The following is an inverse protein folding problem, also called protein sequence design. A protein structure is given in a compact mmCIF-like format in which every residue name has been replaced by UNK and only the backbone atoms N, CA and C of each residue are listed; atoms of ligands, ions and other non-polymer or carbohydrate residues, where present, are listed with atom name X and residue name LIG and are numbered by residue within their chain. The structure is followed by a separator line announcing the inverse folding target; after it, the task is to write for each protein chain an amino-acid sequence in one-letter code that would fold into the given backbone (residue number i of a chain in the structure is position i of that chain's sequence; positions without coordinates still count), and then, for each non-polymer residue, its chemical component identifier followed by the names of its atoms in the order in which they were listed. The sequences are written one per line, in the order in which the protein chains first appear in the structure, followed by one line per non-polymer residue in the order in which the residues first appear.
data_IF_716975623505
#
_entry.id   IF_716975623505
#
_cell.length_a   1.000
_cell.length_b   1.000
_cell.length_c   1.000
_cell.angle_alpha   90.00
_cell.angle_beta   90.00
_cell.angle_gamma   90.00
#
_symmetry.space_group_name_H-M   'P 1'
#
loop_
_entity.id
_entity.type
_entity.pdbx_description
1 polymer ?
#
# COMPACT_ATOMS: atom_id res chain seq x y z
N UNK A 1 -22.49 -3.80 11.53
CA UNK A 1 -21.44 -3.39 12.92
C UNK A 1 -22.53 -2.74 14.09
N UNK A 2 -22.10 -3.19 15.44
CA UNK A 2 -22.83 -2.98 16.58
C UNK A 2 -21.80 -1.55 17.66
N UNK A 3 -21.46 -1.30 16.83
CA UNK A 3 -20.40 0.03 18.02
C UNK A 3 -19.82 0.90 16.13
N UNK A 4 -20.75 2.02 15.33
CA UNK A 4 -20.03 2.82 14.89
C UNK A 4 -20.25 3.77 15.50
N UNK A 5 -19.08 4.40 15.56
CA UNK A 5 -19.19 5.86 16.29
C UNK A 5 -19.83 7.09 15.41
N UNK A 6 -20.45 7.75 16.10
CA UNK A 6 -21.63 8.56 15.77
C UNK A 6 -20.28 9.38 14.95
N UNK A 7 -18.89 9.60 14.97
CA UNK A 7 -18.43 10.39 14.42
C UNK A 7 -16.76 9.69 14.52
N UNK A 8 -16.23 9.57 13.27
CA UNK A 8 -14.94 8.61 13.34
C UNK A 8 -13.54 9.68 13.35
N UNK A 9 -12.91 9.21 14.11
CA UNK A 9 -11.43 10.08 13.98
C UNK A 9 -10.21 8.89 14.29
N UNK A 10 -9.11 9.48 13.85
CA UNK A 10 -8.16 8.51 13.93
C UNK A 10 -7.63 7.82 15.47
N UNK A 11 -7.75 8.89 16.54
CA UNK A 11 -7.81 8.04 17.68
C UNK A 11 -8.56 6.20 17.72
N UNK A 12 -9.98 6.70 17.24
CA UNK A 12 -11.01 5.73 17.11
C UNK A 12 -10.81 4.34 16.61
N UNK A 13 -9.90 4.56 15.53
CA UNK A 13 -9.71 3.91 14.57
C UNK A 13 -7.99 2.95 14.32
N UNK A 14 -6.95 3.67 15.66
CA UNK A 14 -6.24 3.22 16.18
C UNK A 14 -6.45 1.87 17.18
N UNK A 15 -7.48 2.34 17.80
CA UNK A 15 -8.06 1.43 19.03
C UNK A 15 -8.03 -0.12 18.66
N UNK A 16 -7.55 -0.93 19.66
CA UNK A 16 -7.94 -2.18 19.39
C UNK A 16 -9.20 -2.74 18.87
N UNK A 17 -9.69 -3.13 18.28
CA UNK A 17 -10.99 -3.83 17.95
C UNK A 17 -11.75 -4.90 18.92
N UNK A 18 -12.72 -5.01 19.70
CA UNK A 18 -13.06 -5.49 20.65
C UNK A 18 -13.57 -7.12 19.89
N UNK A 19 -13.27 -7.27 18.96
CA UNK A 19 -13.47 -8.84 18.39
C UNK A 19 -12.03 -9.66 18.54
N UNK A 20 -11.51 -8.75 17.83
CA UNK A 20 -10.00 -9.36 17.65
C UNK A 20 -8.71 -8.53 18.38
N UNK A 21 -8.09 -9.15 19.44
CA UNK A 21 -6.72 -8.38 20.18
C UNK A 21 -5.69 -8.39 19.35
N UNK A 22 -4.98 -7.37 19.19
CA UNK A 22 -4.00 -6.55 18.60
C UNK A 22 -4.37 -6.04 17.18
N UNK A 23 -5.68 -6.19 16.75
CA UNK A 23 -6.04 -5.49 15.52
C UNK A 23 -6.74 -4.27 15.42
N UNK A 24 -6.16 -2.87 15.04
CA UNK A 24 -7.08 -1.87 14.81
C UNK A 24 -8.86 -1.83 14.74
N UNK A 25 -9.42 -0.99 15.21
CA UNK A 25 -10.59 -1.13 14.75
C UNK A 25 -10.58 -0.90 13.03
N UNK A 26 -9.49 0.76 12.53
CA UNK A 26 -9.07 0.47 10.76
C UNK A 26 -9.36 -0.22 9.67
N UNK A 27 -8.50 -2.27 10.65
CA UNK A 27 -8.71 -2.74 9.73
C UNK A 27 -9.99 -3.61 9.68
N UNK A 28 -10.70 -3.73 10.97
CA UNK A 28 -12.46 -3.69 11.05
C UNK A 28 -13.00 -2.87 9.90
N UNK A 29 -13.13 -1.93 9.59
CA UNK A 29 -13.42 -1.12 8.32
C UNK A 29 -13.26 -1.36 7.13
N UNK A 30 -12.26 -1.55 7.20
CA UNK A 30 -11.54 -2.19 5.68
C UNK A 30 -12.22 -3.62 5.60
N UNK A 31 -12.73 -4.60 6.09
CA UNK A 31 -13.17 -6.02 6.39
C UNK A 31 -14.46 -5.67 6.02
N UNK A 32 -15.19 -4.71 6.68
CA UNK A 32 -16.70 -4.55 6.68
C UNK A 32 -17.00 -3.50 4.96
N UNK A 33 -16.13 -3.56 4.39
CA UNK A 33 -16.44 -2.78 3.24
C UNK A 33 -16.68 -0.92 3.45
N UNK A 34 -16.49 -0.30 4.32
CA UNK A 34 -16.59 1.07 5.03
C UNK A 34 -15.70 1.67 4.88
N UNK A 35 -14.40 1.65 4.20
CA UNK A 35 -13.75 3.01 3.63
C UNK A 35 -14.17 4.11 3.08
N UNK A 36 -15.22 3.85 2.42
CA UNK A 36 -16.02 5.03 2.07
C UNK A 36 -16.50 5.85 3.21
N UNK A 37 -16.51 5.81 4.17
CA UNK A 37 -17.08 6.17 5.15
C UNK A 37 -15.68 7.12 6.41
N UNK A 38 -14.59 6.90 5.73
CA UNK A 38 -13.75 7.17 6.15
C UNK A 38 -13.30 9.21 6.10
N UNK A 39 -13.66 10.33 6.55
CA UNK A 39 -13.06 11.51 6.69
C UNK A 39 -12.01 11.16 5.87
N UNK A 40 -11.86 12.23 4.28
CA UNK A 40 -10.93 12.09 3.29
C UNK A 40 -9.76 12.65 4.10
N UNK A 41 -9.57 13.84 4.85
CA UNK A 41 -8.79 14.44 5.66
C UNK A 41 -7.95 13.81 6.81
N UNK A 42 -8.75 12.68 7.38
CA UNK A 42 -8.10 11.51 7.72
C UNK A 42 -7.18 10.36 6.75
N UNK A 43 -7.92 10.38 5.89
CA UNK A 43 -7.46 8.95 4.64
C UNK A 43 -5.91 8.50 4.91
N UNK A 44 -5.29 9.32 4.89
CA UNK A 44 -3.54 9.29 4.74
C UNK A 44 -2.99 8.77 6.38
N UNK A 45 -3.94 9.08 7.14
CA UNK A 45 -3.19 8.55 8.27
C UNK A 45 -3.84 7.24 8.69
N UNK A 46 -5.45 7.08 8.23
CA UNK A 46 -5.94 5.54 8.11
C UNK A 46 -5.51 4.90 7.65
N UNK A 47 -4.78 4.91 6.58
CA UNK A 47 -4.14 4.07 5.74
C UNK A 47 -2.79 3.64 6.19
N UNK A 48 -2.54 4.29 7.42
CA UNK A 48 -0.98 4.33 7.42
C UNK A 48 -0.82 3.32 9.16
N UNK A 49 -2.58 3.16 10.01
CA UNK A 49 -2.75 2.88 10.82
C UNK A 49 -2.25 1.15 10.68
N UNK A 50 -1.32 0.35 11.87
CA UNK A 50 -0.60 -0.87 11.81
C UNK A 50 -1.41 -1.52 13.06
N UNK A 51 -1.52 -2.64 13.02
CA UNK A 51 -1.59 -3.88 13.58
C UNK A 51 -0.10 -4.19 14.79
N UNK A 52 -0.18 -5.14 15.13
CA UNK A 52 1.22 -4.90 16.07
C UNK A 52 1.77 -6.45 15.33
N UNK A 53 1.32 -6.90 13.73
CA UNK A 53 2.44 -7.65 13.10
C UNK A 53 2.72 -6.47 12.03
N UNK A 54 2.87 -5.51 12.04
CA UNK A 54 2.85 -4.19 11.34
C UNK A 54 2.25 -4.49 10.33
N UNK A 55 1.03 -4.94 9.84
CA UNK A 55 -0.15 -4.95 8.62
C UNK A 55 -0.13 -3.58 8.91
N UNK A 56 -0.52 -3.08 7.61
CA UNK A 56 -0.82 -1.39 7.44
C UNK A 56 -2.50 -1.56 7.12
N UNK A 57 -3.21 -0.85 7.06
CA UNK A 57 -4.78 -0.59 6.92
C UNK A 57 -4.87 -0.56 4.87
N UNK A 58 -3.69 -0.17 4.80
CA UNK A 58 -3.33 -0.26 3.10
C UNK A 58 -2.91 -1.58 2.61
N UNK A 59 -2.15 -2.40 3.75
CA UNK A 59 -2.35 -4.13 2.94
C UNK A 59 -3.92 -4.65 2.97
N UNK A 60 -4.59 -4.76 3.88
CA UNK A 60 -5.92 -5.08 4.22
C UNK A 60 -6.70 -4.44 2.70
N UNK A 61 -6.57 -3.19 2.01
CA UNK A 61 -6.82 -2.56 1.47
C UNK A 61 -6.42 -3.24 -0.06
N UNK A 62 -5.36 -3.35 0.07
CA UNK A 62 -4.48 -4.29 -1.27
C UNK A 62 -4.98 -5.66 -1.29
N UNK A 63 -5.77 -6.29 -0.24
CA UNK A 63 -6.19 -7.65 -0.35
C UNK A 63 -8.07 -7.76 -0.98
N UNK A 64 -8.16 -6.50 -0.99
CA UNK A 64 -10.15 -6.42 -1.06
C UNK A 64 -10.22 -5.74 -1.93
N UNK A 65 -10.88 -5.58 -3.23
CA UNK A 65 -10.78 -4.93 -4.55
C UNK A 65 -11.37 -3.65 -4.41
N UNK A 66 -12.57 -3.69 -3.52
CA UNK A 66 -13.47 -2.34 -3.60
C UNK A 66 -12.76 -1.48 -3.10
N UNK A 67 -12.48 -1.68 -1.50
CA UNK A 67 -11.63 -0.71 -0.62
C UNK A 67 -10.60 0.06 -1.83
N UNK A 68 -9.36 -0.26 -2.32
CA UNK A 68 -8.30 -0.01 -3.09
C UNK A 68 -9.47 1.42 -4.46
N UNK A 69 -10.27 1.14 -5.15
CA UNK A 69 -10.85 2.08 -5.84
C UNK A 69 -10.81 3.71 -5.00
N UNK A 70 -11.06 3.59 -3.95
CA UNK A 70 -11.71 4.76 -3.07
C UNK A 70 -10.05 5.24 -2.51
N UNK A 71 -9.33 4.81 -2.33
CA UNK A 71 -8.32 5.47 -1.89
C UNK A 71 -6.64 5.91 -2.79
N UNK A 72 -7.01 5.45 -4.14
CA UNK A 72 -6.24 5.50 -5.14
C UNK A 72 -5.66 7.41 -5.09
N UNK A 73 -6.38 8.25 -4.95
CA UNK A 73 -5.64 9.26 -4.87
C UNK A 73 -4.45 9.80 -3.65
N UNK A 74 -4.69 9.05 -2.62
CA UNK A 74 -3.53 8.92 -1.33
C UNK A 74 -2.69 7.88 -1.35
N UNK A 75 -2.18 7.09 -2.14
CA UNK A 75 -1.60 6.30 -2.43
C UNK A 75 -0.11 6.97 -3.06
N UNK A 76 0.86 6.91 -2.18
CA UNK A 76 2.61 7.10 -1.37
C UNK A 76 3.03 5.74 -1.99
N UNK A 77 4.92 6.23 -2.40
CA UNK A 77 5.83 4.74 -2.43
C UNK A 77 5.99 4.71 -1.07
N UNK A 78 5.90 5.42 0.00
CA UNK A 78 5.74 5.23 1.29
C UNK A 78 5.25 4.80 1.65
N UNK A 79 3.96 4.56 1.42
CA UNK A 79 2.74 3.37 1.71
C UNK A 79 2.63 2.45 1.41
N UNK A 80 3.16 2.20 0.05
CA UNK A 80 2.90 0.81 -1.13
C UNK A 80 4.19 -0.08 -0.41
N UNK A 81 5.55 0.71 0.05
CA UNK A 81 6.31 -0.42 0.33
C UNK A 81 6.60 -0.06 1.86
N UNK A 82 5.75 0.02 2.67
CA UNK A 82 5.87 -0.16 4.21
C UNK A 82 5.85 -1.80 3.96
N UNK A 83 6.98 -2.53 4.83
CA UNK A 83 6.95 -3.96 5.21
C UNK A 83 6.26 -4.42 6.39
N UNK A 84 5.78 -5.02 6.23
CA UNK A 84 5.23 -5.55 7.82
C UNK A 84 6.35 -6.21 9.15
N UNK A 85 6.38 -6.39 10.01
CA UNK A 85 7.40 -6.23 11.07
C UNK A 85 7.16 -8.09 11.84
N UNK A 86 5.76 -8.65 11.32
CA UNK A 86 5.58 -9.89 11.88
C UNK A 86 6.14 -11.01 10.75
N UNK A 87 6.27 -11.92 11.66
CA UNK A 87 6.74 -13.38 11.23
C UNK A 87 6.09 -14.29 10.29
N UNK A 88 4.72 -14.57 10.26
CA UNK A 88 3.46 -15.16 10.14
C UNK A 88 3.12 -14.64 8.31
N UNK A 89 3.37 -12.56 8.03
CA UNK A 89 2.80 -12.68 7.18
C UNK A 89 3.56 -11.59 7.06
N UNK A 90 4.28 -11.92 5.31
CA UNK A 90 5.62 -10.66 4.86
C UNK A 90 5.09 -10.27 3.61
N UNK A 91 5.71 -8.49 3.60
CA UNK A 91 6.01 -8.38 2.35
C UNK A 91 5.32 -6.57 2.18
N UNK A 92 4.97 -6.12 1.77
CA UNK A 92 4.28 -4.91 1.08
C UNK A 92 2.77 -4.15 0.62
N UNK A 93 2.33 -3.49 0.57
CA UNK A 93 0.79 -3.16 0.64
C UNK A 93 1.08 -3.43 -1.17
N UNK A 94 1.92 -3.14 -1.62
CA UNK A 94 2.32 -3.48 -3.40
C UNK A 94 2.33 -4.84 -3.58
N UNK A 95 3.13 -5.52 -2.88
CA UNK A 95 3.22 -6.77 -3.24
C UNK A 95 1.69 -7.69 -2.60
N UNK A 96 0.73 -7.45 -1.40
CA UNK A 96 -0.46 -7.78 -1.82
C UNK A 96 -1.04 -7.79 -2.50
N UNK A 97 -1.19 -6.52 -3.02
CA UNK A 97 -1.94 -6.18 -4.19
C UNK A 97 -1.96 -6.82 -5.72
N UNK A 98 -0.41 -7.27 -5.61
CA UNK A 98 -0.08 -8.46 -6.68
C UNK A 98 -0.71 -9.66 -6.16
N UNK A 99 -0.34 -9.96 -5.08
CA UNK A 99 -1.18 -11.26 -4.97
C UNK A 99 -2.67 -11.57 -4.49
N UNK A 100 -3.24 -10.78 -4.50
CA UNK A 100 -4.75 -10.14 -4.80
C UNK A 100 -5.07 -10.22 -6.09
N UNK A 101 -4.75 -10.14 -7.23
CA UNK A 101 -4.48 -9.51 -8.65
C UNK A 101 -5.53 -8.41 -8.29
N UNK A 102 -5.24 -7.33 -7.43
CA UNK A 102 -5.53 -5.85 -7.43
C UNK A 102 -4.25 -4.64 -8.29
N UNK A 103 -3.32 -5.20 -8.66
CA UNK A 103 -2.30 -4.14 -9.48
C UNK A 103 -2.71 -3.82 -10.74
N UNK A 104 -3.72 -4.29 -11.15
CA UNK A 104 -4.47 -3.34 -12.25
C UNK A 104 -5.46 -1.89 -11.46
N UNK A 105 -5.55 -2.10 -10.38
CA UNK A 105 -6.10 -0.83 -9.84
C UNK A 105 -5.59 -0.11 -8.92
N UNK A 106 -4.12 -0.56 -8.79
CA UNK A 106 -3.48 1.64 -8.12
C UNK A 106 -3.54 1.84 -9.96
N UNK A 107 -2.76 3.17 -9.40
CA UNK A 107 -2.70 4.65 -10.38
C UNK A 107 -1.37 4.79 -10.84
N UNK A 108 -1.23 3.71 -11.63
CA UNK A 108 0.34 3.70 -12.00
C UNK A 108 0.89 5.16 -13.10
N UNK A 109 -0.19 5.29 -13.72
CA UNK A 109 0.45 6.59 -14.49
C UNK A 109 0.03 7.85 -13.50
N UNK A 110 0.12 7.86 -12.30
CA UNK A 110 0.15 9.15 -11.72
C UNK A 110 1.18 9.04 -10.70
N UNK A 111 1.72 7.86 -10.48
CA UNK A 111 3.41 7.54 -9.87
C UNK A 111 4.44 8.57 -10.12
N UNK A 112 4.26 9.21 -9.43
CA UNK A 112 6.03 10.40 -9.88
C UNK A 112 7.27 9.24 -9.98
N UNK A 113 7.56 8.81 -10.70
CA UNK A 113 9.01 8.17 -10.81
C UNK A 113 10.15 8.33 -10.22
N UNK A 114 10.17 10.10 -9.71
CA UNK A 114 11.32 10.54 -9.07
C UNK A 114 11.46 9.92 -7.50
N UNK A 115 9.94 9.93 -6.90
CA UNK A 115 9.81 9.55 -5.67
C UNK A 115 9.72 7.95 -5.22
N UNK A 116 9.95 7.13 -6.86
CA UNK A 116 10.51 5.69 -6.81
C UNK A 116 11.51 5.47 -6.70
N UNK A 117 12.22 6.45 -7.03
CA UNK A 117 13.90 6.31 -7.25
C UNK A 117 14.74 5.32 -6.08
N UNK A 118 14.51 6.05 -4.37
CA UNK A 118 15.13 5.78 -3.41
C UNK A 118 14.13 3.82 -3.26
N UNK A 119 13.30 3.54 -3.81
CA UNK A 119 12.02 1.94 -3.47
C UNK A 119 12.73 1.05 -4.91
N UNK A 120 13.35 1.54 -5.93
CA UNK A 120 14.30 1.04 -6.74
C UNK A 120 14.56 -0.55 -6.19
N UNK A 121 15.42 -1.12 -5.53
CA UNK A 121 15.95 -1.93 -5.18
C UNK A 121 14.48 -3.21 -4.65
N UNK A 122 13.73 -2.50 -4.26
CA UNK A 122 12.13 -3.35 -3.65
C UNK A 122 11.65 -3.47 -4.67
N UNK A 123 11.05 -2.53 -5.82
CA UNK A 123 10.48 -2.81 -7.01
C UNK A 123 11.24 -3.97 -7.79
N UNK A 124 12.46 -4.14 -7.87
CA UNK A 124 13.12 -5.43 -8.29
C UNK A 124 12.60 -6.10 -8.12
N UNK A 125 13.20 -6.88 -6.46
CA UNK A 125 12.80 -7.74 -5.47
C UNK A 125 11.48 -8.23 -5.88
N UNK A 126 10.39 -7.18 -6.19
CA UNK A 126 9.02 -7.51 -6.23
C UNK A 126 8.53 -8.12 -7.73
N UNK A 127 9.40 -7.65 -9.00
CA UNK A 127 9.66 -8.19 -10.17
C UNK A 127 10.06 -9.53 -9.98
N UNK A 128 11.29 -9.66 -9.52
CA UNK A 128 12.16 -10.78 -9.59
C UNK A 128 11.36 -12.23 -9.08
N UNK A 129 10.45 -11.94 -7.26
CA UNK A 129 9.35 -12.73 -7.05
C UNK A 129 7.83 -13.00 -7.95
N UNK A 130 7.87 -12.44 -8.73
CA UNK A 130 6.41 -12.08 -9.49
C UNK A 130 7.19 -13.15 -11.23
N UNK A 131 8.43 -12.91 -11.45
CA UNK A 131 8.66 -13.87 -12.69
C UNK A 131 9.02 -15.15 -12.27
N UNK A 132 9.68 -15.77 -10.90
CA UNK A 132 8.73 -16.95 -10.25
C UNK A 132 8.06 -17.65 -10.62
N UNK A 133 6.31 -17.40 -10.18
CA UNK A 133 5.38 -17.81 -9.36
C UNK A 133 5.04 -18.04 -11.00
N UNK A 134 5.14 -17.56 -12.60
CA UNK A 134 4.48 -18.37 -13.44
C UNK A 134 3.37 -17.06 -14.04
N UNK A 135 4.35 -15.52 -14.10
CA UNK A 135 3.90 -14.32 -15.31
C UNK A 135 2.39 -14.01 -15.18
N UNK A 136 2.27 -13.58 -13.62
CA UNK A 136 1.05 -12.56 -13.57
C UNK A 136 1.14 -11.17 -14.74
N UNK A 137 0.01 -10.36 -15.02
CA UNK A 137 0.84 -9.16 -15.75
C UNK A 137 1.18 -8.11 -14.92
N UNK A 138 2.54 -7.99 -14.93
CA UNK A 138 3.08 -6.87 -14.39
C UNK A 138 3.60 -5.66 -15.13
N UNK A 139 3.22 -5.50 -16.47
CA UNK A 139 3.59 -4.61 -17.35
C UNK A 139 3.69 -3.36 -16.63
N UNK A 140 2.84 -2.25 -16.03
CA UNK A 140 2.92 -1.71 -15.35
C UNK A 140 3.82 -1.30 -14.58
N UNK A 141 4.33 -2.36 -13.84
CA UNK A 141 5.39 -2.17 -12.76
C UNK A 141 6.74 -1.93 -13.58
N UNK A 142 6.87 -2.86 -14.45
CA UNK A 142 8.02 -3.15 -15.59
C UNK A 142 7.59 -1.62 -16.35
N UNK A 143 6.86 -0.75 -16.69
CA UNK A 143 6.85 0.31 -17.14
C UNK A 143 7.76 1.68 -15.74
N UNK A 144 7.26 1.22 -14.71
CA UNK A 144 7.36 2.13 -13.73
C UNK A 144 8.96 1.90 -13.25
N UNK A 145 9.54 0.88 -13.32
CA UNK A 145 11.00 0.23 -12.94
C UNK A 145 11.71 1.05 -14.25
N UNK A 146 11.29 1.09 -15.24
CA UNK A 146 11.96 1.54 -16.52
C UNK A 146 12.14 3.23 -16.36
N UNK A 147 10.94 3.66 -15.90
CA UNK A 147 10.84 5.13 -15.94
C UNK A 147 11.93 5.50 -14.76
N UNK A 148 11.99 4.73 -13.88
CA UNK A 148 12.64 4.94 -12.32
C UNK A 148 14.01 5.00 -12.76
N UNK A 149 14.56 4.06 -13.68
CA UNK A 149 15.75 3.68 -13.76
C UNK A 149 16.37 4.69 -15.04
N UNK A 150 15.74 5.11 -15.97
CA UNK A 150 16.00 6.49 -16.66
C UNK A 150 16.17 7.70 -15.65
N UNK A 151 15.43 8.06 -15.09
CA UNK A 151 15.42 9.10 -14.65
C UNK A 151 17.22 8.64 -13.09
N UNK A 152 17.34 7.84 -12.60
CA UNK A 152 18.40 7.30 -11.96
C UNK A 152 20.22 7.43 -12.96
N UNK A 153 20.04 7.39 -13.99
CA UNK A 153 20.78 7.50 -15.06
C UNK A 153 21.11 8.43 -15.32
N UNK A 154 19.95 9.44 -15.84
CA UNK A 154 19.90 10.55 -15.88
C UNK A 154 21.04 11.91 -14.70
N UNK A 155 20.49 11.18 -13.68
CA UNK A 155 20.90 12.11 -12.15
C UNK A 155 22.52 11.97 -11.77
N UNK A 156 22.80 10.47 -12.56
CA UNK A 156 24.39 10.40 -12.56
C UNK A 156 25.01 10.97 -13.87
N UNK A 157 24.63 11.36 -14.84
CA UNK A 157 25.36 12.03 -16.27
C UNK A 157 25.47 12.81 -15.78
N UNK A 158 24.37 13.95 -14.98
CA UNK A 158 24.79 15.24 -14.67
C UNK A 158 25.17 15.42 -13.98
N UNK A 159 26.23 14.95 -12.88
CA UNK A 159 27.02 15.72 -12.22
C UNK A 159 26.38 15.51 -10.70
N UNK A 160 24.90 15.74 -11.00
CA UNK A 160 24.34 16.39 -9.28
C UNK A 160 24.15 15.21 -8.30
N UNK A 161 25.30 14.56 -8.09
CA UNK A 161 25.35 13.53 -6.71
C UNK A 161 24.57 14.85 -5.60
N UNK A 162 23.19 14.99 -4.45
CA UNK A 162 23.17 15.17 -3.26
C UNK A 162 23.37 13.95 -2.22
#
# INVERSE_FOLDING_TARGET
MKNWPKRVTIDWLKRPNKKCDGVPNAHAVVEAGLTDRIPSNILCEFLAITDDDGITTLHNICRYEEPLKSVKQFLTPELLTKETSGQLLTGTPLEWAFRSEQQDNLPWERFNARRWVPHLPLLEKIKAGLVRNNGGKHGELDDLIRRVKKLRTLKKDSGIEQ
#
